data_IF_738906154484
#
_entry.id   IF_738906154484
#
_cell.length_a   1.000
_cell.length_b   1.000
_cell.length_c   1.000
_cell.angle_alpha   90.00
_cell.angle_beta   90.00
_cell.angle_gamma   90.00
#
_symmetry.space_group_name_H-M   'P 1'
#
loop_
_entity.id
_entity.type
_entity.pdbx_description
1 polymer ?
#
# COMPACT_ATOMS: atom_id res chain seq x y z
N UNK A 1 -3.19 -14.48 13.01
CA UNK A 1 -2.48 -15.89 11.74
C UNK A 1 -1.35 -14.67 11.13
N UNK A 2 -0.48 -14.91 10.80
CA UNK A 2 1.00 -14.21 10.16
C UNK A 2 0.56 -14.12 8.89
N UNK A 3 0.71 -12.98 8.48
CA UNK A 3 0.45 -12.20 7.18
C UNK A 3 0.87 -12.88 6.16
N UNK A 4 2.16 -13.70 6.38
CA UNK A 4 3.09 -14.13 5.34
C UNK A 4 2.86 -15.97 5.24
N UNK A 5 2.07 -16.10 6.06
CA UNK A 5 1.34 -17.59 5.71
C UNK A 5 0.02 -17.42 4.97
N UNK A 6 -0.60 -15.93 5.08
CA UNK A 6 -1.91 -16.09 4.61
C UNK A 6 -1.57 -15.39 2.88
N UNK A 7 -0.74 -14.62 2.38
CA UNK A 7 -0.14 -14.49 1.32
C UNK A 7 0.32 -15.23 0.47
N UNK A 8 -0.36 -15.01 -0.78
CA UNK A 8 0.08 -16.25 -1.42
C UNK A 8 1.73 -15.76 -2.53
N UNK A 9 2.02 -15.04 -2.12
CA UNK A 9 3.27 -14.81 -2.60
C UNK A 9 4.07 -13.16 -2.50
N UNK A 10 4.86 -13.08 -2.58
CA UNK A 10 5.95 -12.00 -2.42
C UNK A 10 5.17 -10.49 -2.90
N UNK A 11 4.32 -10.40 -4.24
CA UNK A 11 3.91 -9.46 -5.00
C UNK A 11 2.47 -9.53 -4.88
N UNK A 12 1.48 -8.11 -4.56
CA UNK A 12 0.40 -8.17 -4.93
C UNK A 12 -0.21 -7.21 -5.69
N UNK A 13 -1.29 -6.82 -5.84
CA UNK A 13 -1.23 -6.00 -6.98
C UNK A 13 -2.31 -5.02 -6.30
N UNK A 14 -1.84 -3.62 -6.66
CA UNK A 14 -2.36 -2.34 -5.64
C UNK A 14 -3.82 -1.62 -6.42
N UNK A 15 -5.13 -1.43 -6.49
CA UNK A 15 -5.74 -0.66 -6.92
C UNK A 15 -5.74 0.60 -7.54
N UNK A 16 -5.49 1.78 -6.51
CA UNK A 16 -5.04 2.93 -6.56
C UNK A 16 -5.25 3.07 -7.96
N UNK A 17 -4.16 2.67 -9.19
CA UNK A 17 -4.71 3.21 -10.46
C UNK A 17 -6.09 2.56 -11.37
N UNK A 18 -6.40 2.04 -10.39
CA UNK A 18 -7.73 1.61 -11.28
C UNK A 18 -8.78 2.65 -10.75
N UNK A 19 -8.49 3.65 -9.58
CA UNK A 19 -9.58 4.80 -9.62
C UNK A 19 -8.85 5.63 -9.88
N UNK A 20 -8.32 5.51 -10.86
CA UNK A 20 -8.25 7.29 -11.69
C UNK A 20 -6.86 7.60 -11.04
N UNK A 21 -5.66 7.00 -10.26
CA UNK A 21 -4.68 7.58 -9.59
C UNK A 21 -3.88 8.80 -10.94
N UNK A 22 -4.43 10.05 -10.56
CA UNK A 22 -3.31 11.30 -11.23
C UNK A 22 -4.17 11.65 -12.53
N UNK A 23 -4.35 10.23 -13.41
CA UNK A 23 -4.95 10.30 -14.28
C UNK A 23 -6.61 9.66 -14.97
N UNK A 24 -7.30 9.71 -15.90
CA UNK A 24 -8.45 8.87 -16.32
C UNK A 24 -7.63 7.70 -17.24
N UNK A 25 -8.50 6.38 -17.23
CA UNK A 25 -8.09 5.29 -17.43
C UNK A 25 -9.15 4.37 -18.09
N UNK A 26 -9.20 4.10 -19.68
CA UNK A 26 -10.18 3.35 -20.08
C UNK A 26 -10.83 2.15 -19.44
N UNK A 27 -11.78 1.84 -19.17
CA UNK A 27 -12.52 0.78 -18.89
C UNK A 27 -11.36 -0.57 -19.13
N UNK A 28 -11.34 -0.79 -20.53
CA UNK A 28 -10.26 -2.19 -21.01
C UNK A 28 -9.22 -1.86 -20.76
N UNK A 29 -8.54 -0.98 -20.58
CA UNK A 29 -7.18 -0.82 -19.81
C UNK A 29 -7.26 -1.57 -18.22
N UNK A 30 -8.22 -0.65 -17.39
CA UNK A 30 -8.16 -1.03 -16.15
C UNK A 30 -8.70 -2.23 -16.04
N UNK A 31 -9.53 -3.02 -16.96
CA UNK A 31 -9.81 -4.77 -16.78
C UNK A 31 -8.70 -5.51 -16.94
N UNK A 32 -7.78 -5.20 -18.30
CA UNK A 32 -6.37 -5.85 -18.88
C UNK A 32 -5.26 -5.76 -17.59
N UNK A 33 -5.26 -4.70 -17.17
CA UNK A 33 -4.24 -4.26 -15.92
C UNK A 33 -4.60 -5.52 -14.85
N UNK A 34 -5.84 -6.37 -14.37
CA UNK A 34 -6.55 -7.32 -13.25
C UNK A 34 -5.91 -8.81 -13.99
N UNK A 35 -6.43 -8.50 -15.15
CA UNK A 35 -6.43 -9.86 -16.08
C UNK A 35 -4.78 -10.17 -16.28
N UNK A 36 -4.11 -9.28 -16.42
CA UNK A 36 -2.56 -9.99 -16.55
C UNK A 36 -1.95 -10.18 -15.40
N UNK A 37 -2.15 -9.27 -14.27
CA UNK A 37 -1.94 -10.09 -12.76
C UNK A 37 -2.30 -10.77 -12.56
N UNK A 38 -3.51 -11.50 -13.05
CA UNK A 38 -3.94 -12.61 -13.12
C UNK A 38 -3.33 -13.82 -13.53
N UNK A 39 -2.94 -14.12 -14.92
CA UNK A 39 -2.46 -14.53 -15.72
C UNK A 39 -0.93 -14.67 -15.61
N UNK A 40 -0.38 -13.74 -14.55
CA UNK A 40 1.25 -13.98 -14.38
C UNK A 40 1.34 -14.92 -13.10
N UNK A 41 0.53 -15.02 -12.02
CA UNK A 41 0.40 -15.50 -11.03
C UNK A 41 0.18 -15.13 -9.81
N UNK A 42 -0.16 -13.70 -10.19
CA UNK A 42 -0.43 -12.54 -8.88
C UNK A 42 -1.65 -13.35 -8.07
N UNK A 43 -2.23 -13.31 -6.99
CA UNK A 43 -3.43 -13.89 -6.35
C UNK A 43 -3.50 -12.94 -5.23
N UNK A 44 -2.90 -12.07 -4.75
CA UNK A 44 -3.23 -10.81 -3.76
C UNK A 44 -3.58 -9.28 -4.65
N UNK A 45 -4.53 -9.16 -3.91
CA UNK A 45 -4.96 -7.82 -4.96
C UNK A 45 -5.24 -7.16 -3.54
N UNK A 46 -5.81 -5.89 -3.55
CA UNK A 46 -5.62 -4.63 -2.44
C UNK A 46 -6.14 -3.26 -3.37
N UNK A 47 -7.29 -2.65 -2.92
CA UNK A 47 -8.19 -1.67 -2.77
C UNK A 47 -8.49 -0.70 -2.33
N UNK A 48 -9.36 0.33 -2.22
CA UNK A 48 -9.93 0.78 -1.39
C UNK A 48 -10.97 1.44 -1.57
N UNK A 49 -11.94 2.11 -0.71
CA UNK A 49 -13.15 2.92 -0.92
C UNK A 49 -12.67 4.34 -1.45
N UNK A 50 -11.61 4.71 -1.37
CA UNK A 50 -11.17 6.33 -1.23
C UNK A 50 -10.41 6.68 -2.96
N UNK A 51 -10.00 5.15 -3.40
CA UNK A 51 -9.77 4.77 -4.76
C UNK A 51 -10.75 5.29 -5.72
N UNK A 52 -10.77 6.44 -5.99
CA UNK A 52 -12.08 7.23 -7.11
C UNK A 52 -13.31 7.16 -6.54
N UNK A 53 -13.33 7.08 -5.42
CA UNK A 53 -15.08 7.15 -4.81
C UNK A 53 -15.63 5.77 -4.95
N UNK A 54 -14.85 4.56 -4.95
CA UNK A 54 -15.58 3.17 -5.58
C UNK A 54 -15.27 2.73 -6.58
N UNK A 55 -14.70 3.62 -7.90
CA UNK A 55 -14.62 3.21 -8.94
C UNK A 55 -13.39 1.90 -9.12
N UNK A 56 -12.31 2.25 -8.27
CA UNK A 56 -11.27 1.12 -7.96
C UNK A 56 -12.08 -0.41 -7.96
N UNK A 57 -12.49 -0.39 -6.34
CA UNK A 57 -13.16 -1.69 -6.32
C UNK A 57 -14.67 -2.24 -7.19
N UNK A 58 -14.79 -1.45 -8.07
CA UNK A 58 -16.28 -1.64 -9.21
C UNK A 58 -15.36 -2.47 -9.92
N UNK A 59 -14.37 -1.67 -10.88
CA UNK A 59 -13.57 -2.27 -11.96
C UNK A 59 -12.66 -3.55 -11.15
N UNK A 60 -11.75 -3.61 -9.88
CA UNK A 60 -11.36 -4.87 -9.60
C UNK A 60 -12.49 -5.66 -9.28
N UNK A 61 -13.47 -5.55 -8.73
CA UNK A 61 -14.71 -6.08 -8.53
C UNK A 61 -15.48 -7.54 -9.79
N UNK A 62 -15.39 -6.05 -10.65
CA UNK A 62 -15.14 -6.82 -12.35
C UNK A 62 -14.51 -8.02 -13.19
N UNK A 63 -13.50 -7.89 -13.01
CA UNK A 63 -12.66 -8.47 -13.82
C UNK A 63 -12.34 -9.32 -12.46
N UNK A 64 -12.39 -9.68 -11.49
CA UNK A 64 -11.78 -10.80 -10.03
C UNK A 64 -13.48 -11.32 -10.45
N UNK A 65 -14.88 -11.25 -10.89
CA UNK A 65 -15.74 -11.92 -10.57
C UNK A 65 -15.84 -13.12 -11.54
N UNK A 66 -14.84 -13.00 -12.42
CA UNK A 66 -14.86 -14.24 -13.74
C UNK A 66 -13.34 -15.40 -12.75
N UNK A 67 -12.90 -15.17 -11.90
CA UNK A 67 -12.32 -16.16 -10.74
C UNK A 67 -12.73 -16.72 -9.78
N UNK A 68 -12.23 -18.07 -9.83
CA UNK A 68 -12.42 -18.61 -8.17
C UNK A 68 -12.17 -18.04 -7.10
N UNK A 69 -13.47 -17.52 -6.16
CA UNK A 69 -12.81 -16.69 -5.10
C UNK A 69 -12.02 -17.16 -4.13
N UNK A 70 -11.82 -18.93 -3.88
CA UNK A 70 -11.14 -19.05 -2.88
C UNK A 70 -9.83 -19.08 -3.43
N UNK A 71 -9.28 -18.49 -4.78
CA UNK A 71 -8.14 -18.90 -5.05
C UNK A 71 -7.02 -17.68 -5.25
N UNK A 72 -7.77 -16.77 -4.61
CA UNK A 72 -7.04 -15.19 -4.32
C UNK A 72 -7.08 -14.65 -2.82
N UNK A 73 -6.46 -13.69 -2.70
CA UNK A 73 -6.38 -13.13 -1.13
C UNK A 73 -6.83 -11.60 -1.37
N UNK A 74 -7.95 -11.28 -1.13
CA UNK A 74 -8.49 -9.62 -1.57
C UNK A 74 -8.28 -8.79 -0.28
N UNK A 75 -7.96 -7.66 -0.07
CA UNK A 75 -7.93 -6.66 1.22
C UNK A 75 -8.57 -5.19 0.17
N UNK A 76 -9.37 -4.63 1.19
CA UNK A 76 -9.52 -3.31 1.09
C UNK A 76 -9.57 -2.70 2.52
N UNK A 77 -10.05 -1.48 2.63
CA UNK A 77 -9.91 -0.22 3.74
C UNK A 77 -11.24 0.04 4.18
N UNK A 78 -11.10 0.27 5.27
CA UNK A 78 -11.84 1.30 6.13
C UNK A 78 -12.05 2.45 6.73
N UNK A 79 -12.96 3.39 7.02
CA UNK A 79 -12.30 5.03 7.43
C UNK A 79 -12.80 5.92 6.59
N UNK A 80 -13.21 5.57 5.72
CA UNK A 80 -14.38 6.41 4.71
C UNK A 80 -15.46 5.66 3.49
N UNK A 81 -16.53 6.62 4.01
CA UNK A 81 -17.65 5.92 3.46
C UNK A 81 -18.32 6.74 2.26
N UNK A 82 -18.67 6.48 1.21
CA UNK A 82 -19.07 7.14 0.04
C UNK A 82 -20.49 6.92 0.39
N UNK A 83 -20.97 8.50 -0.09
CA UNK A 83 -22.38 8.74 0.15
C UNK A 83 -22.86 8.80 -1.31
N UNK A 84 -24.30 8.81 -1.19
CA UNK A 84 -25.34 9.32 -2.46
C UNK A 84 -24.85 10.51 -2.91
N UNK A 85 -25.26 11.49 -2.19
CA UNK A 85 -24.77 12.99 -2.77
C UNK A 85 -23.36 12.76 -3.36
N UNK A 86 -23.63 14.00 -4.17
CA UNK A 86 -22.47 14.60 -5.19
C UNK A 86 -21.67 15.37 -4.82
N UNK A 87 -20.18 15.77 -5.03
CA UNK A 87 -19.32 16.43 -4.55
C UNK A 87 -18.66 16.85 -5.70
N UNK A 88 -17.82 17.85 -6.07
CA UNK A 88 -16.60 18.07 -6.99
C UNK A 88 -15.29 17.59 -6.58
N UNK A 89 -15.26 16.30 -7.28
CA UNK A 89 -13.74 15.90 -6.70
C UNK A 89 -12.36 16.65 -6.42
N UNK A 90 -12.04 17.84 -7.28
CA UNK A 90 -11.44 18.88 -7.01
C UNK A 90 -10.84 19.50 -5.84
N UNK A 91 -12.29 19.59 -5.17
CA UNK A 91 -12.59 20.39 -3.66
C UNK A 91 -12.27 19.53 -2.56
N UNK A 92 -12.20 18.33 -2.88
CA UNK A 92 -11.77 17.56 -1.70
C UNK A 92 -10.51 17.51 -0.84
N UNK A 93 -11.08 18.31 0.49
CA UNK A 93 -9.96 17.91 1.48
C UNK A 93 -9.33 16.51 1.52
N UNK A 94 -8.06 16.54 1.19
CA UNK A 94 -7.32 15.45 1.49
C UNK A 94 -5.55 15.72 2.12
N UNK A 95 -6.03 16.77 2.66
CA UNK A 95 -4.65 17.22 3.41
C UNK A 95 -3.95 17.35 2.52
N UNK A 96 -2.46 16.89 2.81
CA UNK A 96 -1.29 16.57 1.61
C UNK A 96 -1.33 16.00 0.04
N UNK A 97 -2.38 15.61 0.13
CA UNK A 97 -2.81 14.74 -0.93
C UNK A 97 -3.88 14.70 -2.11
N UNK A 98 -4.53 16.45 -1.57
CA UNK A 98 -5.09 16.67 -2.38
C UNK A 98 -4.88 16.48 -4.44
N UNK A 99 -5.90 15.98 -4.92
CA UNK A 99 -6.16 16.50 -6.17
C UNK A 99 -5.95 14.46 -6.80
N UNK A 100 -5.66 13.72 -5.88
CA UNK A 100 -5.45 12.62 -6.22
C UNK A 100 -5.97 11.85 -6.74
N UNK A 101 -7.50 11.54 -6.31
CA UNK A 101 -8.81 11.31 -7.30
C UNK A 101 -9.63 12.01 -8.24
N UNK A 102 -9.33 13.43 -8.09
CA UNK A 102 -9.87 14.44 -8.90
C UNK A 102 -10.70 13.43 -10.63
N UNK A 103 -10.45 12.61 -10.46
CA UNK A 103 -10.88 12.04 -12.02
C UNK A 103 -11.73 10.95 -11.59
N UNK A 104 -11.53 10.38 -10.48
CA UNK A 104 -12.68 9.07 -10.22
C UNK A 104 -14.55 9.24 -10.11
N UNK A 105 -15.33 8.50 -9.80
CA UNK A 105 -16.23 9.29 -9.39
C UNK A 105 -16.87 10.49 -8.64
N UNK A 106 -18.00 11.19 -8.04
CA UNK A 106 -18.31 11.69 -7.81
C UNK A 106 -18.98 11.81 -6.54
N UNK A 107 -19.06 10.65 -5.75
CA UNK A 107 -19.40 10.40 -4.73
C UNK A 107 -19.10 10.98 -3.43
N UNK A 108 -19.71 11.71 -2.94
CA UNK A 108 -19.05 12.15 -1.89
C UNK A 108 -18.54 11.36 -0.48
N UNK A 109 -17.01 11.84 -0.05
CA UNK A 109 -16.40 11.02 0.79
C UNK A 109 -16.54 11.81 2.38
N UNK A 110 -16.99 10.33 3.37
CA UNK A 110 -17.32 10.96 4.73
C UNK A 110 -16.25 10.06 5.19
N UNK A 111 -15.15 10.98 6.39
CA UNK A 111 -14.55 10.41 7.03
C UNK A 111 -14.83 9.67 8.16
N UNK A 112 -15.22 8.70 8.56
CA UNK A 112 -15.30 8.32 9.76
C UNK A 112 -14.95 6.52 10.24
N UNK A 113 -14.25 6.97 11.15
CA UNK A 113 -13.52 5.51 12.25
C UNK A 113 -14.44 4.85 13.26
N UNK A 114 -15.42 5.10 13.18
CA UNK A 114 -16.52 4.44 14.21
C UNK A 114 -16.72 3.54 13.87
N UNK A 115 -17.08 2.08 14.58
CA UNK A 115 -17.46 0.71 14.61
C UNK A 115 -18.52 0.86 13.51
N UNK A 116 -19.47 1.82 13.98
CA UNK A 116 -20.87 1.34 12.80
C UNK A 116 -20.04 1.77 11.54
N UNK A 117 -19.87 2.47 11.42
CA UNK A 117 -18.98 3.35 9.87
C UNK A 117 -17.98 2.19 9.45
N UNK A 118 -17.36 1.24 10.19
CA UNK A 118 -16.20 0.11 9.69
C UNK A 118 -17.36 -0.89 9.29
N UNK A 119 -17.95 -1.11 10.06
CA UNK A 119 -19.14 -2.62 9.46
C UNK A 119 -19.70 -1.84 8.21
N UNK A 120 -20.51 -0.88 8.03
CA UNK A 120 -21.25 -0.25 6.65
C UNK A 120 -19.88 -0.14 5.38
N UNK A 121 -18.67 0.39 5.98
CA UNK A 121 -18.11 0.47 4.86
C UNK A 121 -17.83 -1.10 4.33
N UNK A 122 -17.76 -1.96 4.90
CA UNK A 122 -17.23 -3.27 4.60
C UNK A 122 -18.54 -3.43 3.92
N UNK A 123 -19.65 -3.87 4.33
CA UNK A 123 -21.01 -3.75 3.86
C UNK A 123 -20.78 -3.73 2.05
N UNK A 124 -20.72 -2.00 2.26
CA UNK A 124 -20.63 -1.10 1.42
C UNK A 124 -19.14 -1.59 -0.02
N UNK A 125 -18.28 -1.68 0.27
CA UNK A 125 -17.31 -2.45 -0.60
C UNK A 125 -17.70 -3.89 -1.07
N UNK A 126 -18.34 -4.76 -0.36
CA UNK A 126 -18.49 -6.08 -0.70
C UNK A 126 -19.50 -5.81 -1.87
N UNK A 127 -20.29 -5.03 -1.77
CA UNK A 127 -20.80 -5.22 -3.07
C UNK A 127 -20.46 -4.77 -4.93
N UNK A 128 -19.71 -3.47 -3.95
CA UNK A 128 -18.92 -2.77 -5.35
C UNK A 128 -17.99 -3.77 -5.79
N UNK A 129 -17.51 -5.01 -4.95
CA UNK A 129 -16.36 -6.10 -5.38
C UNK A 129 -17.25 -7.09 -5.68
N UNK A 130 -18.43 -7.15 -5.47
CA UNK A 130 -19.32 -8.24 -5.75
C UNK A 130 -18.59 -9.87 -5.66
N UNK A 131 -18.65 -9.52 -4.20
CA UNK A 131 -17.88 -10.72 -3.48
C UNK A 131 -18.68 -11.05 -2.01
N UNK A 132 -18.37 -11.99 -1.06
CA UNK A 132 -19.26 -11.90 -0.18
C UNK A 132 -18.56 -12.01 1.27
N UNK A 133 -17.11 -11.82 1.00
CA UNK A 133 -15.93 -11.77 1.49
C UNK A 133 -14.43 -10.63 1.27
N UNK A 134 -13.73 -10.12 2.46
CA UNK A 134 -12.55 -9.52 2.01
C UNK A 134 -11.57 -10.45 3.42
N UNK A 135 -10.67 -11.18 2.85
CA UNK A 135 -9.55 -11.31 3.52
C UNK A 135 -8.92 -10.75 4.49
N UNK A 136 -8.60 -9.22 4.33
CA UNK A 136 -7.86 -8.57 5.25
C UNK A 136 -8.42 -7.00 4.76
N UNK A 137 -8.46 -6.11 6.20
CA UNK A 137 -9.05 -4.96 6.30
C UNK A 137 -7.97 -4.25 6.63
N UNK A 138 -8.22 -3.18 6.13
CA UNK A 138 -7.35 -2.14 6.35
C UNK A 138 -7.81 -0.86 6.88
N UNK A 139 -7.23 -0.44 8.07
CA UNK A 139 -7.95 1.42 7.99
C UNK A 139 -7.01 2.10 8.02
N UNK A 140 -8.00 3.18 7.02
CA UNK A 140 -6.87 3.91 6.00
C UNK A 140 -6.93 5.55 6.79
N UNK A 141 -5.14 5.89 6.71
CA UNK A 141 -4.90 6.92 7.11
C UNK A 141 -5.68 8.08 8.53
N UNK A 142 -5.66 7.06 9.24
CA UNK A 142 -5.52 7.88 10.53
C UNK A 142 -4.22 8.71 10.67
N UNK A 143 -4.04 9.53 10.14
CA UNK A 143 -2.11 9.98 10.20
C UNK A 143 -2.17 11.54 9.85
N UNK A 144 -1.55 12.25 10.35
CA UNK A 144 -1.35 13.73 9.79
C UNK A 144 -1.10 14.21 8.38
N UNK A 145 -0.46 12.81 7.50
CA UNK A 145 -0.70 13.88 6.16
C UNK A 145 -2.40 13.91 5.49
N UNK A 146 -3.12 13.21 6.32
CA UNK A 146 -4.67 13.89 5.92
C UNK A 146 -5.47 14.28 6.68
N UNK A 147 -4.66 14.28 8.03
CA UNK A 147 -5.47 15.06 9.02
C UNK A 147 -5.26 16.31 9.74
N UNK A 148 -3.62 16.70 9.42
CA UNK A 148 -2.81 17.64 10.03
C UNK A 148 -2.50 17.41 11.52
N UNK A 149 -2.60 18.47 12.38
CA UNK A 149 -2.58 18.26 14.14
C UNK A 149 -3.59 17.74 14.47
N UNK A 150 -4.68 17.28 14.07
CA UNK A 150 -6.04 16.65 14.65
C UNK A 150 -6.25 15.36 14.33
N UNK A 151 -4.81 14.52 13.50
CA UNK A 151 -4.72 13.48 13.16
C UNK A 151 -4.76 12.46 14.50
N UNK A 152 -4.50 12.99 16.06
CA UNK A 152 -4.72 12.12 16.96
C UNK A 152 -5.81 11.41 17.66
N UNK A 153 -7.10 12.89 17.26
CA UNK A 153 -8.16 12.67 17.56
C UNK A 153 -9.09 11.52 16.56
N UNK A 154 -8.58 11.28 15.26
CA UNK A 154 -8.90 10.77 14.51
C UNK A 154 -8.57 8.77 15.21
N UNK A 155 -7.51 9.08 15.20
CA UNK A 155 -6.53 7.68 15.26
C UNK A 155 -7.07 7.32 16.79
N UNK A 156 -7.87 8.13 17.83
CA UNK A 156 -8.53 7.71 18.76
C UNK A 156 -9.74 7.33 18.87
N UNK A 157 -10.31 7.78 17.45
CA UNK A 157 -11.64 7.58 17.13
C UNK A 157 -11.60 5.92 16.35
N UNK A 158 -10.27 5.66 15.57
CA UNK A 158 -10.06 4.07 14.86
C UNK A 158 -10.01 3.27 16.53
N UNK A 159 -9.06 3.92 17.37
CA UNK A 159 -8.53 2.92 17.86
C UNK A 159 -9.64 2.56 19.14
N UNK A 160 -10.59 2.73 19.76
CA UNK A 160 -11.93 3.00 20.44
C UNK A 160 -13.36 2.19 19.04
N UNK A 161 -12.75 2.62 17.90
CA UNK A 161 -14.06 1.67 16.76
C UNK A 161 -13.47 0.70 16.11
N UNK A 162 -12.94 1.64 14.69
CA UNK A 162 -12.46 0.43 14.02
C UNK A 162 -11.53 -0.87 14.38
N UNK A 163 -10.29 -0.80 15.52
CA UNK A 163 -9.96 -1.67 16.14
C UNK A 163 -10.31 -2.48 16.25
N UNK A 164 -11.45 -2.35 17.33
CA UNK A 164 -12.65 -3.00 18.07
C UNK A 164 -13.51 -3.87 17.26
N UNK A 165 -13.78 -3.39 16.58
CA UNK A 165 -14.90 -4.10 14.77
C UNK A 165 -13.99 -4.72 14.30
N UNK A 166 -13.12 -4.36 13.87
CA UNK A 166 -11.88 -5.33 12.93
C UNK A 166 -11.35 -6.91 13.73
N UNK A 167 -10.94 -6.23 15.11
CA UNK A 167 -10.54 -7.51 16.12
C UNK A 167 -11.79 -8.75 16.10
N UNK A 168 -12.80 -7.96 16.60
CA UNK A 168 -14.16 -8.97 16.84
C UNK A 168 -14.49 -9.69 15.24
N UNK A 169 -14.39 -9.12 14.00
CA UNK A 169 -14.17 -9.86 12.67
C UNK A 169 -13.13 -10.90 12.58
N UNK A 170 -12.38 -10.37 12.76
CA UNK A 170 -11.49 -11.44 12.89
C UNK A 170 -11.38 -12.74 13.53
N UNK A 171 -11.92 -11.94 15.11
CA UNK A 171 -12.02 -13.32 15.95
C UNK A 171 -13.32 -14.29 15.98
N UNK A 172 -14.23 -14.17 15.07
CA UNK A 172 -15.97 -14.24 14.50
C UNK A 172 -15.13 -15.17 13.05
N UNK A 173 -13.93 -14.79 12.74
CA UNK A 173 -14.17 -15.70 11.37
C UNK A 173 -14.27 -15.10 10.05
N UNK A 174 -14.95 -14.06 10.42
CA UNK A 174 -15.73 -13.16 9.36
C UNK A 174 -14.59 -12.32 7.81
N UNK A 175 -13.51 -11.74 8.60
CA UNK A 175 -12.19 -11.31 8.40
C UNK A 175 -10.62 -12.64 8.57
N UNK A 176 -10.11 -12.75 8.03
CA UNK A 176 -8.50 -13.16 8.38
C UNK A 176 -7.68 -12.51 9.59
N UNK A 177 -7.46 -11.08 9.34
CA UNK A 177 -6.66 -9.99 9.15
C UNK A 177 -7.27 -8.44 9.00
N UNK A 178 -6.67 -8.07 10.03
CA UNK A 178 -6.40 -6.83 10.09
C UNK A 178 -5.24 -5.50 10.41
N UNK A 179 -5.44 -4.56 9.65
CA UNK A 179 -4.35 -3.64 10.49
C UNK A 179 -4.78 -2.19 9.96
N UNK A 180 -3.21 -1.77 10.03
CA UNK A 180 -3.71 -0.14 9.66
C UNK A 180 -3.28 0.42 7.62
N UNK A 181 -3.48 1.15 6.62
CA UNK A 181 -3.13 1.31 6.23
C UNK A 181 -2.98 2.60 5.81
N UNK A 182 -1.57 3.31 5.82
CA UNK A 182 -0.76 4.73 6.26
C UNK A 182 0.01 4.46 5.19
N UNK A 183 0.66 5.94 4.68
CA UNK A 183 1.58 6.55 4.60
C UNK A 183 2.77 6.90 5.30
N UNK A 184 2.61 6.89 6.82
CA UNK A 184 3.46 7.95 7.59
C UNK A 184 3.47 6.03 9.21
N UNK A 185 5.10 6.32 9.36
CA UNK A 185 5.14 5.06 10.43
C UNK A 185 4.77 5.58 11.71
N UNK A 186 4.21 7.12 12.04
CA UNK A 186 3.95 7.64 13.64
C UNK A 186 2.45 6.46 13.97
N UNK A 187 1.64 6.61 13.51
CA UNK A 187 0.32 5.73 13.43
C UNK A 187 0.98 4.15 13.94
N UNK A 188 1.69 3.72 13.50
CA UNK A 188 1.79 2.18 13.44
C UNK A 188 2.71 2.24 15.00
N UNK A 189 3.32 2.97 14.73
CA UNK A 189 4.40 3.07 16.21
C UNK A 189 3.76 3.06 17.02
N UNK A 190 2.58 4.24 17.09
CA UNK A 190 1.98 4.67 17.97
C UNK A 190 0.70 2.95 18.55
N UNK A 191 0.38 2.44 17.34
CA UNK A 191 -0.71 1.47 17.48
C UNK A 191 0.22 0.18 18.48
N UNK A 192 1.71 -0.26 17.89
CA UNK A 192 2.57 -0.75 18.70
C UNK A 192 2.90 -1.10 20.38
N UNK A 193 2.91 0.79 20.41
CA UNK A 193 3.11 0.93 21.69
C UNK A 193 1.71 0.98 22.76
N UNK A 194 0.16 0.99 22.40
CA UNK A 194 -0.48 0.98 22.98
C UNK A 194 -1.24 -0.51 23.73
N UNK A 195 -1.56 -0.55 24.68
CA UNK A 195 -2.20 -1.46 24.91
C UNK A 195 -3.61 -1.87 24.63
N UNK A 196 -3.91 -2.27 23.48
CA UNK A 196 -4.88 -2.30 22.50
C UNK A 196 -4.95 -3.29 21.96
N UNK A 197 -6.09 -4.19 21.56
CA UNK A 197 -6.04 -5.30 20.13
C UNK A 197 -4.91 -4.97 19.26
N UNK A 198 -4.26 -6.08 18.97
CA UNK A 198 -2.75 -5.68 17.81
C UNK A 198 -3.45 -6.26 16.44
N UNK A 199 -3.19 -5.34 15.62
CA UNK A 199 -3.33 -5.93 14.04
C UNK A 199 -2.40 -7.02 14.14
N UNK A 200 -2.25 -7.31 12.52
CA UNK A 200 -1.74 -8.71 12.19
C UNK A 200 -0.71 -8.08 11.55
N UNK A 201 -0.91 -7.21 10.73
CA UNK A 201 0.08 -6.01 10.13
C UNK A 201 -0.03 -5.12 9.49
N UNK A 202 0.97 -3.79 8.77
CA UNK A 202 0.94 -2.68 8.70
C UNK A 202 0.46 -2.56 6.93
N UNK A 203 0.34 -1.76 6.49
CA UNK A 203 0.30 -1.99 5.08
C UNK A 203 1.12 -0.54 5.03
N UNK A 204 2.33 -0.35 4.82
CA UNK A 204 3.19 1.02 4.84
C UNK A 204 3.56 1.73 3.23
N UNK A 205 2.66 2.46 2.80
CA UNK A 205 2.95 2.57 1.50
C UNK A 205 3.30 4.26 1.49
N UNK A 206 5.22 3.79 1.53
CA UNK A 206 5.56 5.04 1.54
C UNK A 206 6.95 4.96 2.77
N UNK A 207 7.91 5.64 3.01
CA UNK A 207 8.95 5.47 3.90
C UNK A 207 9.65 4.05 4.15
N UNK A 208 9.46 2.97 3.31
CA UNK A 208 10.72 1.77 2.94
C UNK A 208 11.31 1.57 1.60
N UNK A 209 11.86 2.82 1.88
CA UNK A 209 12.72 2.50 0.10
C UNK A 209 13.79 3.22 0.27
N UNK A 210 14.73 2.83 -1.05
CA UNK A 210 16.24 3.45 -0.75
C UNK A 210 16.71 4.86 -0.29
N UNK A 211 15.95 5.37 -1.09
CA UNK A 211 16.19 7.42 -0.90
C UNK A 211 15.32 7.80 0.53
N UNK A 212 14.58 6.59 0.84
CA UNK A 212 13.96 6.87 2.54
C UNK A 212 13.48 5.89 3.27
N UNK A 213 14.43 4.96 3.94
CA UNK A 213 13.88 3.89 4.94
C UNK A 213 14.55 4.31 6.69
N UNK A 214 15.33 5.08 6.76
CA UNK A 214 16.06 5.17 7.85
C UNK A 214 14.85 5.11 9.04
N UNK A 215 13.78 6.06 9.08
CA UNK A 215 12.92 5.76 10.43
C UNK A 215 11.71 4.80 10.58
N UNK A 216 11.85 4.22 9.54
CA UNK A 216 10.65 2.65 9.53
C UNK A 216 11.91 1.87 9.67
N UNK A 217 13.58 1.97 9.11
CA UNK A 217 13.94 0.60 9.65
C UNK A 217 14.62 0.58 10.64
N UNK A 218 14.87 2.21 11.96
CA UNK A 218 15.69 1.85 12.84
C UNK A 218 14.14 2.26 14.10
N UNK A 219 13.00 2.07 13.73
CA UNK A 219 12.11 2.16 14.49
C UNK A 219 11.28 1.16 14.60
N UNK A 220 10.40 1.41 13.66
CA UNK A 220 9.01 0.54 13.24
C UNK A 220 9.54 -1.01 12.96
N UNK A 221 10.28 -1.62 12.07
CA UNK A 221 10.64 -2.58 11.47
C UNK A 221 11.06 -3.52 13.19
N UNK A 222 11.78 -2.86 13.72
CA UNK A 222 12.77 -3.89 14.82
C UNK A 222 11.63 -4.24 15.58
N UNK A 223 10.35 -3.31 16.17
CA UNK A 223 9.51 -3.38 16.79
C UNK A 223 7.97 -4.40 16.51
N UNK A 224 7.94 -3.82 15.33
CA UNK A 224 6.71 -5.15 14.56
C UNK A 224 7.31 -6.40 14.54
N UNK A 225 8.35 -6.82 14.35
CA UNK A 225 8.95 -8.20 14.44
C UNK A 225 8.91 -8.52 15.75
N UNK A 226 9.40 -7.64 16.72
CA UNK A 226 9.74 -8.44 17.96
C UNK A 226 8.07 -8.63 18.41
N UNK A 227 6.72 -7.95 17.93
CA UNK A 227 5.08 -7.94 18.30
C UNK A 227 5.10 -9.22 17.09
N UNK A 228 5.31 -9.37 16.52
CA UNK A 228 5.04 -10.30 15.28
C UNK A 228 3.82 -9.57 14.49
N UNK A 229 3.79 -8.80 14.12
CA UNK A 229 3.27 -7.88 13.15
C UNK A 229 3.70 -7.84 11.74
N UNK A 230 3.42 -8.09 10.84
CA UNK A 230 4.05 -8.16 9.40
C UNK A 230 3.70 -6.72 9.07
N UNK A 231 4.35 -6.41 8.11
CA UNK A 231 5.17 -4.97 6.93
C UNK A 231 4.24 -5.78 5.80
N UNK A 232 3.45 -4.98 5.05
CA UNK A 232 3.31 -5.30 3.62
C UNK A 232 3.68 -3.65 3.11
N UNK A 233 4.85 -4.10 2.26
CA UNK A 233 5.00 -2.28 1.25
C UNK A 233 4.24 -2.15 0.28
N UNK A 234 3.96 -0.48 0.53
CA UNK A 234 2.89 -0.47 -1.04
C UNK A 234 3.78 0.82 -1.67
N UNK A 235 3.88 0.62 -2.66
CA UNK A 235 4.03 1.43 -4.20
C UNK A 235 5.95 1.45 -3.38
N UNK A 236 6.76 -0.05 -3.27
CA UNK A 236 8.04 -0.21 -3.22
C UNK A 236 9.27 0.57 -4.19
N UNK A 237 8.52 1.45 -5.11
CA UNK A 237 9.03 2.55 -5.86
C UNK A 237 9.22 3.98 -5.73
N UNK A 238 8.37 4.46 -4.75
CA UNK A 238 8.34 5.41 -4.10
C UNK A 238 7.38 6.27 -4.68
N UNK A 239 6.65 6.03 -5.19
CA UNK A 239 5.31 5.65 -5.76
C UNK A 239 5.75 6.32 -7.43
N UNK A 240 6.83 5.90 -7.94
CA UNK A 240 7.15 6.06 -9.02
C UNK A 240 8.43 7.11 -9.60
N UNK A 241 8.74 7.39 -8.48
CA UNK A 241 10.21 8.36 -9.02
C UNK A 241 11.75 7.45 -8.95
N UNK A 242 11.86 6.33 -8.26
CA UNK A 242 12.67 4.85 -8.87
C UNK A 242 12.50 4.42 -10.15
N UNK A 243 11.39 4.58 -10.64
CA UNK A 243 11.14 4.09 -11.58
C UNK A 243 10.84 5.26 -13.00
N UNK A 244 11.29 6.48 -12.70
CA UNK A 244 11.94 7.28 -14.00
C UNK A 244 10.38 8.18 -13.25
N UNK A 245 9.51 8.22 -13.03
CA UNK A 245 8.57 9.26 -12.44
C UNK A 245 9.05 10.57 -11.46
N UNK A 246 8.08 11.08 -11.71
CA UNK A 246 8.37 12.12 -10.81
C UNK A 246 7.73 12.38 -9.19
N UNK A 247 7.05 11.65 -9.26
CA UNK A 247 5.79 11.81 -7.93
C UNK A 247 6.80 10.68 -6.45
N UNK A 248 6.69 11.08 -5.30
CA UNK A 248 7.74 10.50 -4.14
C UNK A 248 6.59 10.51 -3.52
N UNK A 249 5.87 9.50 -2.64
CA UNK A 249 4.86 9.96 -1.47
C UNK A 249 3.38 10.53 -1.95
N UNK A 250 2.65 10.35 -3.59
CA UNK A 250 2.24 10.89 -4.21
C UNK A 250 2.06 12.50 -4.98
N UNK A 251 3.28 12.78 -4.14
CA UNK A 251 3.53 14.18 -3.80
C UNK A 251 5.00 14.33 -5.22
N UNK A 252 5.21 15.77 -5.84
CA UNK A 252 6.00 15.50 -6.74
C UNK A 252 7.35 15.91 -5.67
N UNK A 253 8.27 14.91 -6.22
CA UNK A 253 9.42 14.73 -5.38
C UNK A 253 10.42 15.96 -5.38
N UNK A 254 10.99 15.89 -3.45
CA UNK A 254 11.97 17.27 -3.31
C UNK A 254 12.72 17.41 -3.92
N UNK A 255 13.69 18.39 -3.92
CA UNK A 255 15.09 18.48 -4.47
C UNK A 255 15.50 17.12 -3.71
N UNK A 256 15.85 17.31 -2.36
CA UNK A 256 16.70 16.22 -1.59
C UNK A 256 16.16 14.81 -2.29
N UNK A 257 15.01 14.24 -1.96
CA UNK A 257 15.25 12.81 -2.33
C UNK A 257 15.40 13.03 -4.43
N UNK A 258 15.09 13.94 -5.08
CA UNK A 258 15.61 13.73 -6.84
C UNK A 258 17.09 13.69 -6.33
N UNK A 259 18.06 14.45 -5.48
CA UNK A 259 19.27 14.20 -5.61
C UNK A 259 19.93 12.97 -5.13
N UNK A 260 19.24 12.14 -4.13
CA UNK A 260 19.55 11.38 -3.63
C UNK A 260 19.38 9.91 -5.20
N UNK A 261 17.86 9.97 -5.59
CA UNK A 261 17.72 9.10 -7.05
C UNK A 261 18.69 9.24 -7.51
N UNK A 262 18.65 10.56 -7.88
CA UNK A 262 20.07 10.59 -8.75
C UNK A 262 21.15 9.99 -8.81
N UNK A 263 21.67 9.75 -7.37
CA UNK A 263 22.95 9.21 -6.87
C UNK A 263 22.64 7.50 -7.21
N UNK A 264 21.57 7.24 -6.86
CA UNK A 264 21.32 6.08 -6.62
C UNK A 264 21.07 5.40 -8.60
N UNK A 265 20.86 5.76 -9.41
CA UNK A 265 21.14 5.97 -10.77
C UNK A 265 22.16 5.75 -11.48
N UNK A 266 22.90 6.65 -10.84
CA UNK A 266 24.35 7.00 -10.75
C UNK A 266 25.45 5.80 -10.56
N UNK A 267 25.06 4.75 -9.27
CA UNK A 267 25.65 3.64 -9.11
C UNK A 267 24.92 2.74 -9.79
N UNK A 268 24.13 2.77 -9.87
CA UNK A 268 22.94 1.56 -10.28
C UNK A 268 23.70 1.63 -12.30
N UNK A 269 23.85 2.55 -12.65
CA UNK A 269 24.53 2.22 -14.12
C UNK A 269 25.72 1.51 -14.02
N UNK A 270 26.70 2.65 -13.24
CA UNK A 270 27.78 1.60 -13.37
C UNK A 270 28.05 0.57 -12.61
N UNK A 271 27.28 -0.39 -11.57
CA UNK A 271 27.03 -1.85 -12.10
C UNK A 271 25.86 -2.65 -12.67
N UNK A 272 25.25 -1.58 -13.57
CA UNK A 272 24.30 -2.27 -14.34
C UNK A 272 23.25 -3.09 -14.02
N UNK A 273 22.49 -2.09 -12.85
CA UNK A 273 21.72 -2.87 -11.69
C UNK A 273 20.20 -2.14 -12.28
N UNK A 274 19.13 -2.78 -12.14
CA UNK A 274 17.81 -2.44 -12.44
C UNK A 274 17.10 -1.90 -10.98
N UNK A 275 17.16 -0.41 -11.04
CA UNK A 275 17.00 0.87 -10.12
C UNK A 275 15.63 -0.12 -9.77
N UNK A 276 14.57 -0.57 -10.09
CA UNK A 276 13.59 -0.80 -9.59
C UNK A 276 13.61 -2.05 -8.65
N UNK A 277 14.48 -3.35 -9.39
CA UNK A 277 14.86 -4.59 -9.11
C UNK A 277 15.27 -4.35 -7.82
N UNK A 278 16.57 -3.07 -7.64
CA UNK A 278 17.09 -3.22 -6.27
C UNK A 278 15.51 -2.64 -5.35
N UNK A 279 15.13 -2.13 -5.86
CA UNK A 279 13.98 -1.10 -4.66
C UNK A 279 13.29 -2.44 -3.98
N UNK A 280 12.79 -3.27 -5.17
CA UNK A 280 11.71 -4.29 -4.57
C UNK A 280 12.65 -5.75 -3.93
N UNK A 281 13.49 -5.45 -4.28
CA UNK A 281 14.43 -7.04 -3.28
C UNK A 281 14.92 -6.15 -1.94
N UNK A 282 15.44 -5.00 -1.93
CA UNK A 282 15.62 -4.34 -0.51
C UNK A 282 14.61 -4.00 0.85
N UNK A 283 13.27 -4.01 -0.14
CA UNK A 283 11.69 -3.56 0.94
C UNK A 283 11.85 -5.06 1.14
N UNK A 284 11.60 -6.17 0.31
CA UNK A 284 11.59 -7.65 0.62
C UNK A 284 12.58 -8.72 1.64
N UNK A 285 13.79 -7.70 1.87
CA UNK A 285 15.39 -8.28 2.26
C UNK A 285 14.95 -8.27 3.70
N UNK A 286 14.05 -7.11 4.75
CA UNK A 286 13.54 -6.77 6.00
C UNK A 286 12.51 -8.13 6.37
N UNK A 287 13.56 -8.41 7.42
CA UNK A 287 12.91 -9.85 7.58
C UNK A 287 10.82 -9.49 8.33
N UNK A 288 10.93 -8.20 8.79
CA UNK A 288 9.80 -7.72 8.84
C UNK A 288 8.42 -7.49 7.78
N UNK A 289 9.05 -7.74 6.77
CA UNK A 289 8.38 -7.59 5.52
C UNK A 289 7.74 -8.80 4.84
N UNK A 290 6.46 -8.76 4.76
CA UNK A 290 6.11 -10.28 4.23
C UNK A 290 5.69 -9.60 2.73
N UNK A 291 5.38 -9.09 2.04
CA UNK A 291 4.81 -8.68 0.52
C UNK A 291 4.95 -7.30 0.55
N UNK A 292 4.92 -6.45 -1.73
CA UNK A 292 4.75 -5.52 -1.69
C UNK A 292 3.77 -5.57 -2.48
N UNK A 293 3.28 -4.42 -2.27
CA UNK A 293 1.66 -4.21 -3.13
C UNK A 293 2.51 -3.47 -4.65
N UNK A 294 2.75 -3.76 -5.60
CA UNK A 294 2.61 -2.88 -6.22
C UNK A 294 1.67 -2.29 -7.40
N UNK A 295 1.34 -1.21 -7.63
CA UNK A 295 0.72 -0.01 -8.67
C UNK A 295 1.08 -0.17 -9.45
N UNK A 296 0.96 -1.03 -10.48
CA UNK A 296 1.18 -0.56 -11.83
C UNK A 296 1.23 0.52 -12.78
N UNK A 297 1.62 1.55 -13.08
CA UNK A 297 0.81 2.33 -14.03
C UNK A 297 0.58 1.75 -15.26
N UNK A 298 -0.36 2.20 -15.67
CA UNK A 298 -0.99 2.22 -16.77
C UNK A 298 -1.04 1.43 -18.44
N UNK A 299 0.17 0.19 -18.44
CA UNK A 299 0.55 0.13 -19.14
C UNK A 299 0.63 -1.55 -18.93
N UNK A 300 0.43 -2.19 -19.93
CA UNK A 300 0.44 -3.60 -20.08
C UNK A 300 2.11 -4.09 -20.13
N UNK A 301 2.32 -5.00 -19.70
CA UNK A 301 3.61 -5.48 -19.32
C UNK A 301 4.44 -5.07 -17.94
N UNK A 302 4.02 -4.24 -17.28
CA UNK A 302 4.34 -3.68 -15.82
C UNK A 302 4.42 -4.64 -14.51
N UNK A 303 3.41 -5.28 -15.11
CA UNK A 303 3.28 -6.36 -13.46
C UNK A 303 4.43 -7.77 -14.13
N UNK A 304 4.66 -7.82 -15.14
CA UNK A 304 5.60 -8.85 -15.82
C UNK A 304 6.87 -8.20 -15.19
N UNK A 305 7.23 -6.92 -15.41
CA UNK A 305 8.66 -6.14 -15.46
C UNK A 305 8.50 -6.35 -13.51
N UNK A 306 7.73 -5.87 -12.68
CA UNK A 306 7.47 -6.39 -11.39
C UNK A 306 7.93 -7.65 -10.60
N UNK A 307 7.49 -8.93 -11.55
CA UNK A 307 7.77 -9.90 -10.63
C UNK A 307 9.29 -10.03 -11.73
N UNK A 308 9.62 -9.76 -12.98
CA UNK A 308 11.12 -9.78 -13.04
C UNK A 308 12.37 -9.15 -12.07
N UNK A 309 11.62 -8.42 -11.57
CA UNK A 309 12.50 -7.32 -10.67
C UNK A 309 12.74 -8.32 -9.16
N UNK A 310 11.42 -9.31 -9.13
CA UNK A 310 11.90 -10.36 -7.65
C UNK A 310 13.87 -10.65 -7.52
N UNK A 311 13.68 -11.69 -8.92
CA UNK A 311 15.30 -12.15 -9.24
C UNK A 311 15.95 -11.64 -9.91
N UNK A 312 15.88 -10.09 -10.66
CA UNK A 312 17.06 -9.69 -11.29
C UNK A 312 18.54 -9.49 -11.01
N UNK A 313 19.34 -9.56 -11.43
CA UNK A 313 20.80 -9.47 -10.80
C UNK A 313 20.92 -8.32 -10.10
N UNK A 314 21.44 -8.48 -8.67
CA UNK A 314 21.90 -6.92 -7.99
C UNK A 314 23.16 -7.40 -7.15
N UNK A 315 24.48 -7.25 -8.10
CA UNK A 315 25.58 -7.47 -7.03
C UNK A 315 25.70 -6.69 -5.65
N UNK A 316 26.63 -7.87 -4.51
CA UNK A 316 26.68 -7.26 -3.48
C UNK A 316 27.74 -6.27 -3.35
N UNK A 317 28.39 -5.81 -4.94
CA UNK A 317 29.22 -5.03 -4.79
C UNK A 317 28.15 -3.26 -5.08
N UNK A 318 27.23 -3.69 -5.68
CA UNK A 318 26.45 -2.10 -5.45
C UNK A 318 25.57 -1.91 -4.54
N UNK A 319 25.14 -3.00 -3.57
CA UNK A 319 25.01 -2.15 -2.08
C UNK A 319 26.21 -2.01 -1.33
N UNK A 320 27.48 -2.63 -1.47
CA UNK A 320 28.67 -2.05 -0.58
C UNK A 320 29.02 -0.36 -0.95
N UNK A 321 28.61 -0.17 -2.47
CA UNK A 321 29.15 1.54 -2.73
C UNK A 321 27.81 2.52 -2.35
N UNK A 322 26.23 1.54 -2.75
CA UNK A 322 25.76 2.06 -1.66
C UNK A 322 25.71 2.77 -0.15
N UNK A 323 26.16 1.47 0.47
CA UNK A 323 26.51 2.06 1.95
C UNK A 323 27.63 2.87 1.95
N UNK A 324 28.53 2.83 0.91
CA UNK A 324 29.53 3.35 1.18
C UNK A 324 29.58 5.10 1.09
N UNK A 325 28.47 5.30 0.32
CA UNK A 325 28.12 6.59 -0.04
C UNK A 325 26.60 7.27 0.79
N UNK A 326 26.58 6.10 1.40
CA UNK A 326 25.67 6.48 2.99
C UNK A 326 24.58 6.70 2.28
N UNK A 327 24.16 5.93 1.12
CA UNK A 327 22.63 6.06 0.94
C UNK A 327 21.65 4.77 1.37
N UNK A 328 22.26 3.84 1.80
CA UNK A 328 21.75 3.05 2.58
C UNK A 328 22.58 2.69 3.75
N UNK A 329 21.32 2.73 5.26
CA UNK A 329 22.51 2.44 6.62
C UNK A 329 23.04 0.72 6.04
N UNK A 330 24.08 1.10 7.45
CA UNK A 330 24.86 0.13 8.02
C UNK A 330 24.25 -1.16 8.00
N UNK A 331 23.22 -1.15 9.06
CA UNK A 331 22.29 -2.16 9.53
C UNK A 331 20.77 -2.80 9.03
N UNK A 332 21.02 -2.00 7.42
CA UNK A 332 19.73 -2.39 6.71
C UNK A 332 20.17 -3.77 6.33
N UNK A 333 18.87 -4.49 6.72
CA UNK A 333 19.12 -5.89 5.92
C UNK A 333 18.79 -5.87 4.62
N UNK A 334 19.71 -6.67 3.82
CA UNK A 334 19.81 -6.55 2.30
C UNK A 334 20.08 -8.13 1.28
N UNK A 335 19.35 -7.85 0.41
CA UNK A 335 19.33 -9.23 -0.55
C UNK A 335 20.43 -9.92 -0.24
N UNK A 336 20.24 -11.37 0.62
CA UNK A 336 21.51 -12.57 -0.14
C UNK A 336 20.83 -13.30 -1.31
N UNK A 337 22.02 -13.60 -1.91
CA UNK A 337 22.37 -14.83 -2.46
C UNK A 337 23.29 -15.82 -2.13
#
# INVERSE_FOLDING_TARGET
>A
MSIKNLLPGKIGLGGAPLGNMFRAIPEDEAHATVSEAWNLGVRYFDTAPLYGSGLSEIRMGEALSQYPRDEYVLSSKVGRIMLDEMEDPAKRDFGEKGGLFEHGLKNKILNDYSADATLRSIEDSLKRLKTDRLDIVWIHDPAQDFYGDSWLEQFNIARTGAFRALTRLRDEGVIKAWGLGVNRVEPCELTLALDEPKPDAFLLAGGFSPPDHERALQRLMPEALEQNVDIVVGGPYSSGVLAGGEHFEYQKASAAIQQKVAQINTIATRFNVNVKAAALQFALANPAVAAGVSRPPHRCGRMAEDLAALNAPVPAEFWAEMRRQNLVAENAPLPTR
#
